data_IF_159236199638
#
_entry.id   IF_159236199638
#
_cell.length_a   1.000
_cell.length_b   1.000
_cell.length_c   1.000
_cell.angle_alpha   90.00
_cell.angle_beta   90.00
_cell.angle_gamma   90.00
#
_symmetry.space_group_name_H-M   'P 1'
#
loop_
_entity.id
_entity.type
_entity.pdbx_description
1 polymer ?
#
# COMPACT_ATOMS: atom_id res chain seq x y z
N UNK A 1 -13.89 -15.08 16.73
CA UNK A 1 -12.65 -15.84 16.87
C UNK A 1 -12.52 -17.18 16.99
N UNK A 2 -12.97 -18.11 16.92
CA UNK A 2 -12.52 -19.78 16.80
C UNK A 2 -11.71 -19.73 15.54
N UNK A 3 -11.90 -19.07 14.24
CA UNK A 3 -11.05 -18.68 13.00
C UNK A 3 -9.70 -18.09 12.79
N UNK A 4 -10.11 -17.22 13.51
CA UNK A 4 -8.82 -16.21 13.66
C UNK A 4 -7.44 -17.39 14.38
N UNK A 5 -8.12 -17.77 14.99
CA UNK A 5 -7.28 -18.61 16.08
C UNK A 5 -6.28 -19.76 15.52
N UNK A 6 -7.22 -20.46 14.70
CA UNK A 6 -6.77 -21.11 13.51
C UNK A 6 -6.06 -20.92 12.51
N UNK A 7 -6.00 -19.60 12.26
CA UNK A 7 -5.35 -19.00 10.83
C UNK A 7 -4.26 -18.40 11.92
N UNK A 8 -3.64 -18.28 12.83
CA UNK A 8 -2.94 -17.79 13.63
C UNK A 8 -1.95 -19.05 13.89
N UNK A 9 -2.83 -20.16 14.44
CA UNK A 9 -1.70 -21.26 14.58
C UNK A 9 -1.29 -21.50 13.26
N UNK A 10 -1.80 -21.93 11.99
CA UNK A 10 -1.52 -22.71 10.94
C UNK A 10 -0.61 -21.60 9.98
N UNK A 11 -0.44 -20.16 10.46
CA UNK A 11 0.58 -19.34 9.78
C UNK A 11 1.98 -19.52 11.00
N UNK A 12 1.79 -19.68 12.26
CA UNK A 12 2.87 -20.35 12.99
C UNK A 12 3.64 -21.26 12.52
N UNK A 13 3.22 -22.27 12.44
CA UNK A 13 3.79 -23.54 11.60
C UNK A 13 4.70 -23.50 10.37
N UNK A 14 4.13 -22.38 9.38
CA UNK A 14 4.65 -22.14 7.90
C UNK A 14 5.89 -20.94 8.26
N UNK A 15 5.42 -20.30 9.80
CA UNK A 15 6.62 -19.36 9.73
C UNK A 15 7.57 -20.08 10.30
N UNK A 16 8.10 -20.78 10.85
CA UNK A 16 8.57 -21.85 11.42
C UNK A 16 9.38 -22.74 10.23
N UNK A 17 8.51 -23.47 9.14
CA UNK A 17 9.43 -23.72 8.03
C UNK A 17 9.67 -23.44 7.07
N UNK A 18 9.59 -21.96 6.90
CA UNK A 18 9.74 -20.65 5.73
C UNK A 18 10.76 -19.91 6.05
N UNK A 19 10.75 -19.45 7.92
CA UNK A 19 11.35 -18.33 7.91
C UNK A 19 10.72 -16.98 7.80
N UNK A 20 9.11 -16.74 7.65
CA UNK A 20 8.34 -15.87 7.67
C UNK A 20 7.93 -14.75 8.78
N UNK A 21 8.18 -13.66 8.24
CA UNK A 21 7.65 -12.52 9.67
C UNK A 21 6.52 -13.29 10.03
N UNK A 22 6.87 -12.16 11.62
CA UNK A 22 5.55 -12.44 12.28
C UNK A 22 4.26 -12.14 12.29
N UNK A 23 3.47 -12.96 12.64
CA UNK A 23 2.03 -12.43 11.86
C UNK A 23 1.14 -11.12 12.68
N UNK A 24 1.88 -10.76 13.79
CA UNK A 24 1.14 -9.52 14.12
C UNK A 24 2.15 -8.34 13.69
N UNK A 25 3.35 -8.17 12.85
CA UNK A 25 3.40 -7.61 11.54
C UNK A 25 3.07 -7.38 10.65
N UNK A 26 2.78 -8.58 10.29
CA UNK A 26 1.98 -8.50 9.00
C UNK A 26 0.56 -8.18 9.07
N UNK A 27 0.24 -8.27 9.68
CA UNK A 27 -1.33 -8.22 10.27
C UNK A 27 -1.53 -6.40 10.58
N UNK A 28 -0.59 -5.92 11.23
CA UNK A 28 -0.38 -4.49 11.72
C UNK A 28 -0.41 -3.82 10.28
N UNK A 29 0.62 -4.48 9.44
CA UNK A 29 0.31 -3.60 7.79
C UNK A 29 -0.34 -3.99 6.85
N UNK A 30 -1.14 -5.32 7.01
CA UNK A 30 -1.91 -6.13 5.60
C UNK A 30 -3.16 -6.26 6.18
N UNK A 31 -3.47 -6.51 7.77
CA UNK A 31 -4.68 -6.38 8.28
C UNK A 31 -4.96 -7.94 7.83
N UNK A 32 -4.12 -9.11 7.86
CA UNK A 32 -4.48 -10.54 7.13
C UNK A 32 -5.44 -10.99 8.14
N UNK A 33 -5.75 -10.87 9.80
CA UNK A 33 -6.69 -11.13 9.91
C UNK A 33 -8.29 -11.47 9.96
N UNK A 34 -8.44 -10.63 8.83
CA UNK A 34 -9.54 -10.30 7.75
C UNK A 34 -9.83 -11.58 6.66
N UNK A 35 -8.71 -12.23 6.61
CA UNK A 35 -9.07 -13.51 6.39
C UNK A 35 -10.04 -14.69 6.69
N UNK A 36 -9.91 -14.18 8.26
CA UNK A 36 -11.08 -15.43 8.81
C UNK A 36 -12.17 -14.60 8.77
N UNK A 37 -12.43 -13.63 8.29
CA UNK A 37 -13.88 -13.06 8.10
C UNK A 37 -14.41 -13.42 6.59
N UNK A 38 -13.66 -14.09 5.83
CA UNK A 38 -14.18 -14.81 4.86
C UNK A 38 -14.25 -15.84 4.30
N UNK A 39 -15.27 -16.38 5.03
CA UNK A 39 -15.93 -17.37 4.49
C UNK A 39 -15.44 -18.59 2.96
N UNK A 40 -15.24 -17.35 2.53
CA UNK A 40 -14.47 -18.07 1.14
C UNK A 40 -13.74 -19.89 1.60
N UNK A 41 -13.97 -20.75 1.45
CA UNK A 41 -12.82 -21.28 1.10
C UNK A 41 -11.67 -21.10 0.55
N UNK A 42 -10.15 -21.11 1.67
CA UNK A 42 -9.28 -20.75 0.91
C UNK A 42 -9.00 -21.60 -0.37
N UNK A 43 -9.01 -21.17 -1.40
CA UNK A 43 -9.26 -21.86 -2.64
C UNK A 43 -7.75 -22.07 -3.24
N UNK A 44 -6.87 -22.06 -2.25
CA UNK A 44 -5.37 -22.56 -2.03
C UNK A 44 -4.65 -22.43 -0.69
N UNK A 45 -3.74 -22.51 -0.58
CA UNK A 45 -3.29 -22.34 0.27
C UNK A 45 -3.08 -21.26 1.51
N UNK A 46 -2.65 -21.36 2.97
CA UNK A 46 -2.85 -19.87 3.31
C UNK A 46 -1.64 -18.67 2.90
N UNK A 47 -0.63 -19.12 2.45
CA UNK A 47 0.21 -18.31 1.63
C UNK A 47 0.02 -17.78 0.25
N UNK A 48 -1.13 -18.33 -0.23
CA UNK A 48 -2.17 -17.60 -1.29
C UNK A 48 -2.65 -16.36 -0.38
N UNK A 49 -3.29 -16.18 -0.03
CA UNK A 49 -4.21 -15.66 0.70
C UNK A 49 -3.42 -13.63 1.50
N UNK A 50 -2.42 -14.68 1.93
CA UNK A 50 -1.22 -13.90 2.48
C UNK A 50 -0.72 -12.67 1.33
N UNK A 51 -0.01 -13.92 0.30
CA UNK A 51 0.37 -12.56 -0.92
C UNK A 51 -0.36 -11.90 -1.36
N UNK A 52 -1.94 -11.98 -1.56
CA UNK A 52 -2.93 -11.96 -2.27
C UNK A 52 -3.67 -10.26 -1.30
N UNK A 53 -3.24 -10.78 -0.19
CA UNK A 53 -3.60 -9.08 0.96
C UNK A 53 -2.54 -8.28 0.91
N UNK A 54 -1.03 -8.66 0.99
CA UNK A 54 -0.23 -8.21 0.60
C UNK A 54 0.10 -6.90 -0.83
N UNK A 55 -0.72 -7.75 -1.83
CA UNK A 55 -0.74 -7.38 -3.32
C UNK A 55 -1.64 -5.97 -3.31
N UNK A 56 -2.69 -6.70 -2.86
CA UNK A 56 -3.81 -5.77 -2.38
C UNK A 56 -3.50 -4.16 -2.10
N UNK A 57 -2.57 -4.01 -0.72
CA UNK A 57 -2.06 -3.36 0.00
C UNK A 57 -1.38 -2.30 -0.99
N UNK A 58 -0.52 -3.43 -2.06
CA UNK A 58 0.44 -2.32 -2.38
C UNK A 58 -0.44 -1.70 -3.93
N UNK A 59 -1.11 -2.28 -4.48
CA UNK A 59 -2.00 -2.04 -5.44
C UNK A 59 -2.58 -0.30 -4.84
N UNK A 60 -3.34 -0.68 -3.02
CA UNK A 60 -3.75 0.79 -2.71
C UNK A 60 -3.10 1.84 -2.82
N UNK A 61 -2.23 1.48 -2.07
CA UNK A 61 -0.64 2.77 -2.38
C UNK A 61 -0.57 3.31 -3.83
N UNK A 62 0.07 1.81 -4.17
CA UNK A 62 0.29 2.82 -5.72
C UNK A 62 -0.56 3.39 -6.59
N UNK A 63 -2.01 3.68 -6.17
CA UNK A 63 -2.76 4.31 -6.72
C UNK A 63 -2.59 5.42 -6.17
N UNK A 64 -2.67 5.89 -4.75
CA UNK A 64 -2.66 6.54 -4.19
C UNK A 64 -0.73 7.70 -4.64
N UNK A 65 0.11 7.13 -4.65
CA UNK A 65 0.95 7.83 -5.18
C UNK A 65 0.99 8.00 -6.64
N UNK A 66 -0.07 7.06 -7.29
CA UNK A 66 0.15 7.72 -8.95
C UNK A 66 -0.90 8.73 -9.17
N UNK A 67 -1.71 9.45 -8.20
CA UNK A 67 -2.78 10.12 -8.10
C UNK A 67 -1.97 11.31 -7.35
N UNK A 68 -0.60 11.08 -7.00
CA UNK A 68 0.47 12.37 -6.54
C UNK A 68 1.20 12.51 -8.03
N UNK A 69 1.43 11.91 -8.57
CA UNK A 69 3.10 11.80 -9.72
C UNK A 69 2.26 12.23 -11.20
N UNK A 70 0.67 11.97 -11.33
CA UNK A 70 0.28 12.43 -12.71
C UNK A 70 -1.41 12.74 -12.51
N UNK A 71 -1.49 13.76 -12.33
CA UNK A 71 -2.39 14.39 -11.41
C UNK A 71 -3.88 14.35 -11.96
N UNK A 72 -5.19 14.14 -11.45
CA UNK A 72 -6.28 14.37 -12.70
C UNK A 72 -6.84 15.43 -13.03
N UNK A 73 -6.35 15.85 -14.66
CA UNK A 73 -7.44 16.71 -14.48
C UNK A 73 -8.62 17.44 -14.33
N UNK A 74 -8.57 18.33 -13.77
CA UNK A 74 -9.99 19.42 -13.22
C UNK A 74 -10.24 18.69 -12.05
N UNK A 75 -9.85 17.87 -11.84
CA UNK A 75 -9.52 17.63 -9.84
C UNK A 75 -8.74 18.00 -9.15
N UNK A 76 -9.37 19.09 -8.05
CA UNK A 76 -8.76 19.97 -7.30
C UNK A 76 -7.65 19.63 -6.45
N UNK A 77 -7.66 18.13 -5.72
CA UNK A 77 -7.53 17.38 -4.82
C UNK A 77 -6.07 17.31 -5.52
N UNK A 78 -6.29 16.71 -6.11
CA UNK A 78 -5.31 15.90 -7.33
C UNK A 78 -4.14 17.40 -7.59
N UNK A 79 -4.88 18.02 -8.38
CA UNK A 79 -3.96 19.10 -8.61
C UNK A 79 -3.16 19.70 -7.11
N UNK A 80 -3.71 20.00 -6.42
CA UNK A 80 -3.10 20.79 -5.31
C UNK A 80 -2.01 20.04 -4.40
N UNK A 81 -2.51 18.61 -4.49
CA UNK A 81 -1.32 17.82 -3.83
C UNK A 81 0.02 17.79 -4.89
N UNK A 82 -0.64 17.39 -6.32
CA UNK A 82 0.83 17.56 -7.52
C UNK A 82 1.81 18.73 -6.75
N UNK A 83 1.06 19.92 -7.14
CA UNK A 83 1.66 21.18 -7.24
C UNK A 83 2.93 21.60 -5.81
N UNK A 84 2.45 20.51 -4.51
CA UNK A 84 3.19 20.50 -3.78
C UNK A 84 4.66 19.90 -3.45
N UNK A 85 4.65 19.18 -4.74
CA UNK A 85 6.02 18.57 -4.86
C UNK A 85 7.29 18.87 -5.77
N UNK A 86 8.49 19.42 -5.82
CA UNK A 86 9.48 19.87 -6.12
C UNK A 86 9.91 18.33 -7.14
N UNK A 87 10.70 19.19 -7.99
CA UNK A 87 11.27 18.05 -8.69
C UNK A 87 12.03 16.86 -7.97
N UNK A 88 12.82 17.24 -6.95
CA UNK A 88 13.01 16.22 -6.15
C UNK A 88 11.99 14.95 -5.70
N UNK A 89 11.17 15.47 -5.10
CA UNK A 89 10.12 14.78 -4.77
C UNK A 89 9.23 13.87 -5.91
N UNK A 90 9.22 14.35 -6.83
CA UNK A 90 8.88 13.59 -8.36
C UNK A 90 10.07 12.34 -8.54
N UNK A 91 11.08 12.76 -8.48
CA UNK A 91 12.56 11.26 -8.72
C UNK A 91 12.22 10.54 -7.72
N UNK A 92 11.76 10.81 -6.20
CA UNK A 92 11.46 10.00 -5.22
C UNK A 92 10.22 9.11 -5.36
N UNK A 93 9.58 9.46 -5.57
CA UNK A 93 8.18 9.25 -6.13
C UNK A 93 8.03 8.32 -7.10
N UNK A 94 8.98 8.60 -8.03
CA UNK A 94 8.99 7.80 -9.40
C UNK A 94 9.71 6.55 -8.70
N UNK A 95 10.66 6.29 -7.78
CA UNK A 95 11.39 5.05 -7.34
C UNK A 95 10.59 4.25 -6.38
N UNK A 96 9.45 5.15 -5.64
CA UNK A 96 8.75 4.40 -4.38
C UNK A 96 7.54 3.79 -5.83
N UNK A 97 6.92 4.63 -7.09
CA UNK A 97 6.28 3.72 -7.73
C UNK A 97 6.68 2.89 -8.59
N UNK A 98 8.10 2.51 -8.95
CA UNK A 98 8.79 1.40 -9.76
C UNK A 98 8.97 0.17 -8.75
N UNK A 99 9.28 0.28 -7.45
CA UNK A 99 9.51 -0.39 -6.40
C UNK A 99 8.62 -1.16 -6.35
N UNK A 100 7.18 -0.50 -5.75
CA UNK A 100 5.66 -0.73 -5.63
C UNK A 100 5.25 -1.63 -6.85
N UNK A 101 5.55 -1.15 -7.84
CA UNK A 101 5.17 -1.83 -8.95
C UNK A 101 5.83 -3.73 -9.43
N UNK A 102 7.31 -3.12 -8.97
CA UNK A 102 8.14 -4.78 -8.93
C UNK A 102 7.36 -5.32 -8.33
N UNK A 103 7.07 -5.12 -6.84
CA UNK A 103 6.63 -6.13 -5.91
C UNK A 103 4.76 -6.68 -6.16
N UNK A 104 4.30 -6.25 -7.03
CA UNK A 104 2.99 -6.46 -7.57
C UNK A 104 3.46 -7.36 -8.54
N UNK A 105 4.26 -7.35 -9.89
CA UNK A 105 4.99 -8.07 -10.65
C UNK A 105 5.57 -9.19 -10.84
N UNK A 106 5.88 -9.25 -9.24
CA UNK A 106 6.36 -10.27 -8.76
C UNK A 106 5.67 -11.63 -8.17
N UNK A 107 4.53 -10.65 -7.59
CA UNK A 107 3.22 -11.44 -6.93
C UNK A 107 2.71 -11.93 -8.23
N UNK A 108 2.59 -11.03 -9.28
CA UNK A 108 1.83 -11.75 -10.11
C UNK A 108 2.58 -13.04 -10.88
N UNK A 109 3.84 -12.81 -11.45
CA UNK A 109 4.91 -13.91 -11.69
C UNK A 109 4.75 -15.43 -10.26
N UNK A 110 4.40 -15.07 -9.40
CA UNK A 110 4.45 -16.24 -8.62
C UNK A 110 2.47 -16.74 -9.15
N UNK A 111 1.64 -16.08 -8.84
CA UNK A 111 0.43 -16.61 -9.63
C UNK A 111 0.07 -17.23 -10.64
N UNK A 112 0.98 -16.53 -11.33
CA UNK A 112 0.93 -17.23 -12.58
C UNK A 112 1.38 -19.03 -12.75
N UNK A 113 2.64 -19.23 -11.48
CA UNK A 113 3.22 -20.36 -11.46
C UNK A 113 2.55 -21.61 -10.28
N UNK A 114 0.98 -21.08 -10.40
CA UNK A 114 -0.09 -21.85 -9.76
C UNK A 114 0.70 -23.55 -8.92
N UNK A 115 0.78 -23.53 -7.83
CA UNK A 115 1.06 -24.68 -6.64
C UNK A 115 2.61 -24.50 -5.94
N UNK A 116 3.12 -24.22 -6.23
CA UNK A 116 4.46 -23.73 -5.19
C UNK A 116 4.12 -22.54 -3.54
N UNK A 117 4.03 -23.20 -3.07
CA UNK A 117 3.91 -22.77 -1.58
C UNK A 117 5.44 -21.79 -1.26
N UNK A 118 6.41 -22.59 -1.41
CA UNK A 118 7.56 -21.88 -1.13
C UNK A 118 7.63 -20.60 -2.11
N UNK A 119 7.51 -20.56 -3.17
CA UNK A 119 7.58 -19.25 -4.34
C UNK A 119 6.67 -18.19 -3.68
N UNK A 120 5.60 -18.59 -3.15
CA UNK A 120 4.46 -17.23 -2.25
C UNK A 120 5.54 -17.29 -0.47
N UNK A 121 5.98 -18.37 -0.13
CA UNK A 121 6.47 -17.84 1.56
C UNK A 121 8.32 -16.72 0.80
N UNK A 122 8.98 -17.27 0.15
CA UNK A 122 10.15 -16.25 -0.88
C UNK A 122 8.84 -14.95 -1.06
N UNK A 123 8.40 -14.82 -1.77
CA UNK A 123 7.55 -12.89 -1.92
C UNK A 123 7.21 -13.06 -0.67
N UNK A 124 6.57 -12.96 0.38
CA UNK A 124 6.27 -12.76 1.46
C UNK A 124 7.44 -12.23 2.20
N UNK A 125 8.11 -12.91 2.55
CA UNK A 125 9.52 -12.93 3.09
C UNK A 125 10.30 -11.67 2.33
N UNK A 126 10.48 -11.83 1.05
CA UNK A 126 10.89 -10.52 0.07
C UNK A 126 10.58 -9.09 0.26
N UNK A 127 9.33 -9.12 -0.11
CA UNK A 127 8.45 -8.15 0.07
C UNK A 127 7.88 -7.54 1.25
N UNK A 128 7.95 -8.14 2.13
CA UNK A 128 7.76 -8.04 3.69
C UNK A 128 8.57 -6.88 4.19
N UNK A 129 10.45 -7.52 3.59
CA UNK A 129 10.84 -6.53 3.96
C UNK A 129 11.66 -5.20 3.52
N UNK A 130 11.17 -5.56 1.76
CA UNK A 130 11.47 -4.23 0.71
C UNK A 130 10.37 -2.72 1.53
N UNK A 131 9.22 -3.42 2.06
CA UNK A 131 7.92 -2.91 2.24
C UNK A 131 7.88 -1.89 3.26
N UNK A 132 8.88 -2.52 4.42
CA UNK A 132 9.42 -1.89 5.61
C UNK A 132 10.68 -1.10 4.88
N UNK A 133 10.85 -0.94 3.93
CA UNK A 133 12.18 0.19 3.56
C UNK A 133 11.22 1.30 3.22
N UNK A 134 10.15 1.24 2.34
CA UNK A 134 9.31 1.90 1.68
C UNK A 134 8.54 2.49 2.15
N UNK A 135 7.99 1.94 3.79
CA UNK A 135 6.78 2.72 4.42
C UNK A 135 7.19 4.05 4.75
N UNK A 136 8.91 4.57 4.96
CA UNK A 136 9.17 5.65 5.19
C UNK A 136 8.63 6.51 4.12
N UNK A 137 9.02 6.28 2.90
CA UNK A 137 9.46 7.30 1.79
C UNK A 137 7.26 7.34 1.53
N UNK A 138 7.04 6.51 1.52
CA UNK A 138 5.16 6.62 1.99
C UNK A 138 4.66 7.66 2.55
N UNK A 139 5.29 7.59 4.22
CA UNK A 139 4.77 8.31 5.24
C UNK A 139 5.06 9.37 4.98
N UNK A 140 6.52 9.97 4.47
CA UNK A 140 6.72 11.25 4.09
C UNK A 140 6.25 11.97 2.91
N UNK A 141 5.51 11.12 1.73
CA UNK A 141 4.50 12.20 0.80
C UNK A 141 2.73 12.41 1.33
N UNK A 142 2.62 11.45 2.22
CA UNK A 142 1.25 11.46 3.40
C UNK A 142 1.16 12.83 3.63
N UNK A 143 2.74 12.34 4.79
CA UNK A 143 3.12 14.03 5.95
C UNK A 143 3.24 15.15 5.41
N UNK A 144 3.77 15.39 3.75
CA UNK A 144 3.55 16.48 3.11
C UNK A 144 2.43 16.75 2.48
N UNK A 145 1.28 16.10 1.98
CA UNK A 145 -0.33 16.38 1.61
C UNK A 145 -0.93 16.77 3.12
N UNK A 146 -0.86 16.08 3.91
CA UNK A 146 -1.57 16.93 5.57
C UNK A 146 -0.91 18.18 5.67
N UNK A 147 0.46 18.54 5.47
CA UNK A 147 1.04 19.95 5.83
C UNK A 147 0.21 20.94 4.69
N UNK A 148 0.13 20.31 3.45
CA UNK A 148 -0.41 20.83 2.56
C UNK A 148 -1.85 21.14 2.59
N UNK A 149 -2.42 20.32 3.18
CA UNK A 149 -3.62 21.10 3.60
C UNK A 149 -4.12 21.56 4.85
N UNK A 150 -3.13 21.34 5.98
CA UNK A 150 -3.07 22.14 7.00
C UNK A 150 -3.00 23.71 6.80
N UNK A 151 -2.12 23.97 5.75
CA UNK A 151 -1.97 25.39 4.88
C UNK A 151 -2.99 25.46 4.02
N UNK A 152 -3.74 25.39 3.69
CA UNK A 152 -4.80 25.65 2.96
C UNK A 152 -6.38 26.34 4.21
N UNK A 153 -5.99 25.20 5.34
CA UNK A 153 -7.02 25.96 5.87
C UNK A 153 -7.11 27.13 7.33
N UNK A 154 -5.46 26.79 7.13
CA UNK A 154 -5.27 28.38 7.80
C UNK A 154 -5.28 29.62 6.93
N UNK A 155 -5.54 29.38 5.22
CA UNK A 155 -5.57 30.56 4.48
C UNK A 155 -6.64 31.02 4.73
N UNK A 156 -7.34 31.91 5.77
CA UNK A 156 -8.54 33.15 5.62
C UNK A 156 -8.95 33.13 3.84
N UNK A 157 -10.59 32.48 3.72
CA UNK A 157 -11.04 32.72 2.19
C UNK A 157 -11.36 33.57 1.67
N UNK A 158 -10.32 34.51 0.75
CA UNK A 158 -10.46 35.29 0.20
C UNK A 158 -12.11 35.70 -0.62
N UNK A 159 -12.67 36.65 0.10
CA UNK A 159 -13.77 37.48 0.05
C UNK A 159 -14.18 37.56 -1.71
N UNK A 160 -15.31 37.16 -2.52
CA UNK A 160 -14.77 37.14 -3.54
C UNK A 160 -15.12 39.17 -3.49
N UNK A 161 -14.42 39.91 -4.54
CA UNK A 161 -14.28 41.14 -5.10
C UNK A 161 -15.36 41.24 -6.30
N UNK A 162 -16.54 41.58 -5.51
CA UNK A 162 -17.68 41.64 -6.84
C UNK A 162 -17.05 43.24 -7.34
N UNK A 163 -16.26 42.87 -8.05
CA UNK A 163 -16.04 44.05 -9.59
C UNK A 163 -17.44 44.40 -9.72
N UNK A 164 -17.60 45.69 -9.69
CA UNK A 164 -18.47 46.46 -9.76
C UNK A 164 -18.11 46.64 -11.19
N UNK A 165 -18.91 46.38 -12.14
CA UNK A 165 -19.18 46.47 -13.33
C UNK A 165 -19.34 47.84 -13.63
N UNK A 166 -18.74 49.01 -14.47
CA UNK A 166 -19.66 50.17 -14.91
C UNK A 166 -19.33 50.35 -16.00
#
# INVERSE_FOLDING_TARGET
MALEQEIKEKYLELRKKYALPGFDELNNDFVIVMLAEGKTELVGSLLVAVRHRMTDAFNAILNYLHGLFIPVPNFMVSMKEHEALDESDHRRLYQAIARLNLLVRKSWKVSIRWKDEKEDAVFIKESFKEFQLLKKEIEYFIDKNIQTWEKVLDEKPQQPTHGHAH
#
